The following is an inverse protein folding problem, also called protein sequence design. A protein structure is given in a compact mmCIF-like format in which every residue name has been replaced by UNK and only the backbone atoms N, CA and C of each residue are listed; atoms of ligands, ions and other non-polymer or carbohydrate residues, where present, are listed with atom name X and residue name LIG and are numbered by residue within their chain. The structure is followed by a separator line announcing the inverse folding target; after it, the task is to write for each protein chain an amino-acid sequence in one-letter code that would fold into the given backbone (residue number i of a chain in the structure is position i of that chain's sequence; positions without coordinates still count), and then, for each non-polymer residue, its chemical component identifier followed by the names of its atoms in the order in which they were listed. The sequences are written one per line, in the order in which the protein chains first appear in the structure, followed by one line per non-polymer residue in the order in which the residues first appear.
data_IF_056767519474
#
_entry.id   IF_056767519474
#
_cell.length_a   1.000
_cell.length_b   1.000
_cell.length_c   1.000
_cell.angle_alpha   90.00
_cell.angle_beta   90.00
_cell.angle_gamma   90.00
#
_symmetry.space_group_name_H-M   'P 1'
#
loop_
_entity.id
_entity.type
_entity.pdbx_description
1 polymer ?
#
# COMPACT_ATOMS: atom_id res chain seq x y z
N UNK A 1 14.71 -2.11 10.37
CA UNK A 1 14.51 -1.10 9.39
C UNK A 1 15.43 -0.95 8.78
N UNK A 2 15.45 -0.48 7.63
CA UNK A 2 16.19 0.13 7.02
C UNK A 2 16.66 1.35 6.25
N UNK A 3 18.02 2.49 6.79
CA UNK A 3 17.82 3.77 6.41
C UNK A 3 17.19 3.70 4.77
N UNK A 4 17.03 4.82 4.26
CA UNK A 4 16.44 5.37 3.35
C UNK A 4 17.85 6.18 2.96
N UNK A 5 18.48 6.38 1.96
CA UNK A 5 19.58 7.32 1.13
C UNK A 5 18.98 7.71 -0.25
N UNK A 6 18.66 6.87 -1.25
CA UNK A 6 18.23 6.80 -2.47
C UNK A 6 17.54 5.86 -3.16
N UNK A 7 16.44 5.99 -3.58
CA UNK A 7 15.74 4.48 -4.18
C UNK A 7 15.58 5.21 -6.02
N UNK A 8 15.31 4.19 -6.36
CA UNK A 8 15.47 3.99 -7.66
C UNK A 8 14.43 3.08 -8.22
N UNK A 9 13.64 2.99 -8.86
CA UNK A 9 13.00 1.81 -9.44
C UNK A 9 12.04 2.41 -10.22
N UNK A 10 11.21 1.89 -10.51
CA UNK A 10 9.78 1.86 -11.21
C UNK A 10 8.58 2.45 -10.75
N UNK A 11 8.11 3.96 -11.33
CA UNK A 11 6.95 4.34 -10.61
C UNK A 11 5.80 4.00 -11.59
N UNK A 12 4.82 3.41 -10.02
CA UNK A 12 3.52 2.96 -10.00
C UNK A 12 2.15 4.32 -9.80
N UNK A 13 2.12 4.80 -11.26
CA UNK A 13 0.92 5.68 -11.58
C UNK A 13 -0.58 5.34 -11.07
N UNK A 14 -0.71 5.58 -9.44
CA UNK A 14 -2.17 5.49 -8.92
C UNK A 14 -2.99 6.92 -8.91
N UNK A 15 -4.35 6.77 -10.05
CA UNK A 15 -4.07 8.31 -10.47
C UNK A 15 -5.58 8.20 -10.01
N UNK A 16 -5.91 8.61 -8.46
CA UNK A 16 -7.13 8.56 -7.63
C UNK A 16 -5.94 9.83 -6.20
N UNK A 17 -7.06 10.84 -5.66
CA UNK A 17 -7.05 11.61 -4.57
C UNK A 17 -7.64 10.89 -3.51
N UNK A 18 -7.71 10.97 -2.63
CA UNK A 18 -7.98 11.07 -1.06
C UNK A 18 -7.83 8.76 -0.94
N UNK A 19 -6.48 8.58 -1.30
CA UNK A 19 -6.81 6.94 -1.06
C UNK A 19 -6.68 6.80 0.74
N UNK A 20 -7.51 6.48 0.89
CA UNK A 20 -7.55 6.55 2.39
C UNK A 20 -6.90 4.91 2.48
N UNK A 21 -7.14 5.36 4.40
CA UNK A 21 -5.96 3.88 5.12
C UNK A 21 -6.80 2.25 4.87
N UNK A 22 -8.39 2.71 4.75
CA UNK A 22 -9.25 1.48 4.63
C UNK A 22 -8.98 0.92 2.97
N UNK A 23 -8.39 1.64 2.12
CA UNK A 23 -8.02 1.52 0.74
C UNK A 23 -6.62 0.32 0.80
N UNK A 24 -6.22 1.40 1.25
CA UNK A 24 -4.32 0.48 1.76
C UNK A 24 -4.73 -0.86 2.04
N UNK A 25 -5.16 -0.97 3.89
CA UNK A 25 -5.19 -2.05 3.95
C UNK A 25 -6.59 -2.31 4.59
N UNK A 26 -7.80 -3.45 3.88
CA UNK A 26 -9.14 -3.08 4.66
C UNK A 26 -8.98 -3.50 6.09
N UNK A 27 -10.51 -3.13 6.82
CA UNK A 27 -10.00 -3.23 8.78
C UNK A 27 -10.26 -4.60 8.56
N UNK A 28 -10.48 -5.85 7.95
CA UNK A 28 -10.95 -7.08 8.39
C UNK A 28 -9.38 -7.71 8.51
N UNK A 29 -7.79 -7.24 8.18
CA UNK A 29 -6.78 -8.10 8.31
C UNK A 29 -6.03 -7.09 9.52
N UNK A 30 -6.63 -5.79 9.92
CA UNK A 30 -6.12 -5.31 11.37
C UNK A 30 -6.50 -6.01 12.61
N UNK A 31 -7.14 -7.13 13.15
CA UNK A 31 -6.88 -7.75 13.98
C UNK A 31 -4.95 -8.77 14.47
N UNK A 32 -4.43 -8.49 13.39
CA UNK A 32 -3.05 -9.01 13.45
C UNK A 32 -2.60 -7.96 14.26
N UNK A 33 -1.63 -8.89 15.24
CA UNK A 33 -0.43 -7.84 15.96
C UNK A 33 0.65 -7.68 15.13
N UNK A 34 0.99 -8.81 13.97
CA UNK A 34 1.99 -8.94 13.32
C UNK A 34 2.63 -7.75 12.65
N UNK A 35 3.88 -7.52 12.67
CA UNK A 35 4.21 -5.77 11.43
C UNK A 35 4.46 -6.68 10.13
N UNK A 36 4.51 -7.87 9.72
CA UNK A 36 4.94 -8.35 8.19
C UNK A 36 3.77 -9.33 8.24
N UNK A 37 3.95 -9.52 6.78
CA UNK A 37 2.63 -10.19 6.19
C UNK A 37 1.53 -10.09 5.35
N UNK A 38 1.59 -8.63 5.49
CA UNK A 38 0.28 -7.71 4.67
C UNK A 38 0.81 -7.39 3.40
N UNK A 39 2.00 -7.76 3.24
CA UNK A 39 1.94 -7.56 1.13
C UNK A 39 0.94 -7.91 0.39
N UNK A 40 0.41 -8.98 0.54
CA UNK A 40 -0.35 -9.62 -0.85
C UNK A 40 -1.76 -9.12 -0.35
N UNK A 41 -1.69 -8.40 1.19
CA UNK A 41 -3.35 -7.66 1.43
C UNK A 41 -3.22 -6.36 0.90
N UNK A 42 -2.06 -5.67 0.35
CA UNK A 42 -2.17 -4.23 -0.04
C UNK A 42 -2.99 -3.92 -0.93
N UNK A 43 -3.78 -2.89 -0.77
CA UNK A 43 -5.14 -2.34 -1.26
C UNK A 43 -5.82 -3.79 -2.10
N UNK A 44 -6.53 -4.34 -0.95
CA UNK A 44 -6.97 -5.39 -1.47
C UNK A 44 -8.16 -5.48 -2.21
N UNK A 45 -9.23 -4.60 -1.59
CA UNK A 45 -10.16 -4.25 -2.66
C UNK A 45 -10.09 -3.86 -4.04
N UNK A 46 -8.87 -3.78 -4.71
CA UNK A 46 -8.90 -2.58 -5.70
C UNK A 46 -7.64 -3.26 -6.35
N UNK A 47 -7.27 -4.65 -5.90
CA UNK A 47 -6.35 -5.58 -6.33
C UNK A 47 -6.71 -6.86 -7.07
N UNK A 48 -8.15 -7.18 -5.87
CA UNK A 48 -8.62 -8.62 -6.36
C UNK A 48 -10.08 -8.45 -6.42
N UNK A 49 -10.66 -9.05 -7.69
CA UNK A 49 -11.75 -9.51 -7.63
C UNK A 49 -13.21 -10.07 -6.85
N UNK A 50 -12.87 -10.69 -5.61
CA UNK A 50 -12.81 -11.08 -4.82
C UNK A 50 -12.58 -10.44 -3.31
N UNK A 51 -13.43 -10.81 -2.38
CA UNK A 51 -13.34 -9.81 -1.09
C UNK A 51 -12.07 -10.66 -0.32
N UNK A 52 -10.96 -9.95 0.30
CA UNK A 52 -10.22 -10.57 1.15
C UNK A 52 -10.34 -11.17 2.60
N UNK A 53 -10.24 -12.48 2.70
CA UNK A 53 -10.01 -12.72 4.31
C UNK A 53 -8.61 -12.99 4.73
N UNK A 54 -8.14 -13.01 6.22
CA UNK A 54 -7.52 -12.69 6.90
C UNK A 54 -7.25 -14.61 7.06
N UNK A 55 -5.89 -14.91 6.62
CA UNK A 55 -5.06 -16.18 6.47
C UNK A 55 -5.61 -16.75 4.68
N UNK A 56 -6.09 -16.40 3.89
CA UNK A 56 -6.71 -16.36 3.23
C UNK A 56 -5.17 -16.55 2.08
N UNK A 57 -4.56 -17.77 1.10
CA UNK A 57 -3.55 -17.90 0.41
C UNK A 57 -3.95 -17.12 -1.10
N UNK A 58 -3.29 -16.14 -1.31
CA UNK A 58 -4.22 -14.85 -2.37
C UNK A 58 -3.23 -15.37 -3.83
N UNK A 59 -2.35 -16.54 -3.59
CA UNK A 59 -1.55 -16.59 -5.45
C UNK A 59 -2.57 -17.02 -6.10
N UNK A 60 -3.97 -17.15 -5.63
CA UNK A 60 -5.13 -17.99 -7.34
C UNK A 60 -6.04 -17.54 -6.82
N UNK A 61 -5.96 -16.27 -6.51
CA UNK A 61 -7.20 -15.22 -6.55
C UNK A 61 -7.65 -14.77 -7.64
N UNK A 62 -8.40 -14.51 -8.02
CA UNK A 62 -8.57 -13.40 -9.06
C UNK A 62 -8.59 -12.03 -9.32
N UNK A 63 -7.87 -11.76 -9.83
CA UNK A 63 -6.88 -10.27 -10.26
C UNK A 63 -7.78 -9.32 -10.85
N UNK A 64 -8.27 -8.00 -10.59
CA UNK A 64 -8.33 -7.08 -11.38
C UNK A 64 -7.69 -6.51 -12.69
N UNK A 65 -8.08 -6.57 -13.83
CA UNK A 65 -6.60 -6.43 -14.80
C UNK A 65 -5.92 -4.73 -14.87
N UNK A 66 -7.39 -4.38 -14.66
CA UNK A 66 -7.51 -2.81 -14.40
C UNK A 66 -6.86 -2.23 -13.43
N UNK A 67 -6.25 -2.45 -12.22
CA UNK A 67 -5.89 -2.17 -11.53
C UNK A 67 -4.21 -1.84 -11.57
N UNK A 68 -3.53 -0.63 -11.28
CA UNK A 68 -2.29 -0.34 -12.36
C UNK A 68 -0.95 -1.23 -11.68
N UNK A 69 -1.15 -1.48 -9.92
CA UNK A 69 -0.31 -2.71 -9.50
C UNK A 69 -0.01 -3.94 -9.97
N UNK A 70 -1.51 -4.13 -10.84
CA UNK A 70 -1.51 -5.60 -11.58
C UNK A 70 -0.98 -5.74 -13.31
N UNK A 71 -1.00 -4.66 -13.68
CA UNK A 71 -0.50 -4.59 -14.93
C UNK A 71 1.20 -4.76 -14.68
N UNK A 72 1.34 -5.79 -16.03
CA UNK A 72 2.70 -6.10 -16.04
C UNK A 72 4.09 -4.78 -16.57
N UNK A 73 3.87 -3.87 -16.88
CA UNK A 73 4.49 -2.87 -16.82
C UNK A 73 4.93 -2.06 -15.41
N UNK A 74 4.40 -2.40 -14.50
CA UNK A 74 4.59 -1.78 -13.16
C UNK A 74 4.94 -2.96 -12.38
N UNK A 75 5.00 -3.99 -12.51
CA UNK A 75 5.73 -5.04 -12.04
C UNK A 75 6.50 -4.94 -11.32
N UNK A 76 7.43 -4.82 -10.10
CA UNK A 76 8.54 -4.70 -9.17
C UNK A 76 8.46 -3.26 -8.98
N UNK A 77 7.77 -2.38 -8.99
CA UNK A 77 7.93 -1.02 -9.00
C UNK A 77 7.79 -0.65 -7.26
N UNK A 78 8.68 0.18 -6.84
CA UNK A 78 9.12 0.22 -5.16
C UNK A 78 8.43 1.71 -5.04
N UNK A 79 7.76 2.92 -6.40
CA UNK A 79 7.54 4.05 -6.09
C UNK A 79 5.90 4.44 -6.51
N UNK A 80 5.23 4.59 -5.52
CA UNK A 80 4.06 5.08 -5.61
C UNK A 80 3.80 6.45 -5.77
N UNK A 81 3.20 6.89 -7.33
CA UNK A 81 2.62 7.82 -7.37
C UNK A 81 1.14 8.11 -7.51
N UNK A 82 0.39 9.42 -6.08
CA UNK A 82 -0.56 8.81 -5.99
C UNK A 82 -1.27 10.61 -6.18
N UNK A 83 -2.62 10.89 -6.03
CA UNK A 83 -2.72 12.69 -6.10
C UNK A 83 -3.13 13.19 -4.79
N UNK A 84 -3.38 14.06 -4.15
CA UNK A 84 -3.60 14.34 -3.10
C UNK A 84 -4.13 13.75 -1.85
N UNK A 85 -4.02 13.98 -0.79
CA UNK A 85 -4.54 13.77 0.46
C UNK A 85 -4.28 11.64 0.73
N UNK A 86 -3.14 11.87 0.29
CA UNK A 86 -2.63 10.19 0.73
C UNK A 86 -2.47 10.21 1.63
N UNK A 87 -3.64 8.59 2.33
CA UNK A 87 -3.47 8.34 3.46
C UNK A 87 -4.46 8.70 4.70
N UNK A 88 -5.51 9.25 3.89
CA UNK A 88 -6.75 9.52 4.81
C UNK A 88 -7.31 8.80 5.18
N UNK A 89 -8.45 9.27 6.49
CA UNK A 89 -9.19 8.14 7.30
C UNK A 89 -8.44 7.88 8.61
N UNK A 90 -8.67 6.58 9.10
CA UNK A 90 -8.64 6.65 10.28
C UNK A 90 -7.14 6.06 10.62
N UNK A 91 -6.13 6.09 11.66
CA UNK A 91 -5.10 5.81 12.25
C UNK A 91 -4.85 4.61 11.91
N UNK A 92 -3.95 4.12 10.95
CA UNK A 92 -3.86 2.52 11.08
C UNK A 92 -1.99 2.48 10.57
N UNK A 93 -1.19 1.69 11.61
CA UNK A 93 0.19 1.64 11.46
C UNK A 93 0.08 0.28 10.56
N UNK A 94 -0.95 -0.54 10.00
CA UNK A 94 -1.01 -1.36 9.25
C UNK A 94 -0.69 -0.97 7.78
N UNK A 95 -1.21 0.24 7.49
CA UNK A 95 -1.24 0.59 6.42
C UNK A 95 0.53 0.88 5.56
N UNK A 96 0.99 1.51 6.34
CA UNK A 96 2.68 1.25 6.21
C UNK A 96 3.38 0.19 5.85
N UNK A 97 2.23 -0.66 7.11
CA UNK A 97 3.34 -2.09 7.28
C UNK A 97 3.02 -2.73 5.60
N UNK A 98 1.84 -2.56 5.42
CA UNK A 98 1.69 -3.38 3.93
C UNK A 98 2.04 -3.00 3.09
N UNK A 99 2.30 -1.11 2.86
CA UNK A 99 3.20 -0.96 1.64
C UNK A 99 4.44 -1.29 1.95
N UNK A 100 5.13 -1.40 2.78
CA UNK A 100 6.83 -1.72 2.90
C UNK A 100 7.05 -3.26 2.61
N UNK A 101 5.83 -4.33 3.21
CA UNK A 101 6.15 -5.38 2.96
C UNK A 101 6.11 -6.00 1.82
N UNK A 102 4.80 -4.61 0.93
CA UNK A 102 4.70 -5.17 -0.63
C UNK A 102 6.00 -4.82 -1.47
N UNK A 103 6.89 -3.99 -1.13
CA UNK A 103 7.98 -3.55 -1.62
C UNK A 103 8.38 -2.07 -2.15
N UNK A 104 6.79 -1.70 -1.80
CA UNK A 104 7.06 -0.15 -1.90
C UNK A 104 7.79 0.47 -0.68
N UNK A 105 8.77 1.62 -1.16
CA UNK A 105 9.75 2.79 -0.13
C UNK A 105 9.46 3.78 -0.69
N UNK A 106 8.63 4.52 -1.16
CA UNK A 106 8.56 5.99 -1.94
C UNK A 106 7.07 5.94 -1.93
N UNK A 107 6.41 6.91 -1.34
CA UNK A 107 4.83 7.55 -2.17
C UNK A 107 4.97 8.92 -2.23
N UNK A 108 4.91 9.73 -3.58
CA UNK A 108 5.08 10.85 -3.80
C UNK A 108 3.37 11.40 -4.36
N UNK A 109 3.37 12.51 -3.53
CA UNK A 109 2.15 13.20 -3.23
C UNK A 109 1.89 14.69 -3.38
N UNK A 110 1.15 15.27 -3.32
CA UNK A 110 1.06 16.55 -3.33
C UNK A 110 0.79 16.93 -1.82
N UNK A 111 0.21 16.38 -1.19
CA UNK A 111 0.07 16.03 0.13
C UNK A 111 -0.86 14.90 0.97
N UNK A 112 -0.39 14.74 1.93
CA UNK A 112 -0.27 13.44 2.63
C UNK A 112 -1.56 13.97 3.98
N UNK A 113 -2.16 12.77 4.09
CA UNK A 113 -2.86 12.74 5.93
C UNK A 113 -1.72 13.07 6.66
N UNK A 114 -1.63 13.80 8.09
CA UNK A 114 -0.76 14.26 8.76
C UNK A 114 -0.17 12.74 9.87
N UNK A 115 -1.27 11.76 10.05
CA UNK A 115 -0.88 10.44 11.17
C UNK A 115 -0.19 9.66 9.74
N UNK A 116 -0.90 9.75 8.85
CA UNK A 116 0.17 8.49 7.66
C UNK A 116 1.53 8.94 7.50
N UNK A 117 1.70 9.97 7.16
CA UNK A 117 2.64 10.65 6.77
C UNK A 117 3.50 10.68 7.96
N UNK A 118 3.28 10.69 9.10
CA UNK A 118 4.28 10.54 10.78
C UNK A 118 4.39 8.86 10.51
N UNK A 119 3.28 8.06 10.51
CA UNK A 119 3.58 6.74 10.46
C UNK A 119 4.38 5.61 9.61
N UNK A 120 4.48 6.76 8.05
CA UNK A 120 5.59 6.38 7.03
C UNK A 120 6.71 6.38 7.50
N UNK A 121 7.30 7.79 8.01
CA UNK A 121 8.32 8.42 8.73
C UNK A 121 9.01 7.33 9.77
N UNK A 122 7.99 6.85 10.35
CA UNK A 122 8.54 6.01 11.55
C UNK A 122 8.83 4.60 10.99
N UNK A 123 8.62 4.20 9.96
CA UNK A 123 8.26 2.74 9.40
C UNK A 123 9.43 2.73 8.27
N UNK A 124 9.92 3.95 7.95
CA UNK A 124 10.82 4.14 6.40
C UNK A 124 10.57 4.07 5.42
N UNK A 125 9.10 4.61 5.42
CA UNK A 125 8.73 5.36 3.59
C UNK A 125 8.94 6.22 3.64
N UNK A 126 9.63 6.92 2.24
CA UNK A 126 9.81 8.54 2.16
C UNK A 126 8.60 8.84 1.66
#
# INVERSE_FOLDING_TARGET
MQAFTVEKGVVIPLDRPNVDTDAIIPKQFLKSIQRSGFGPNLFDEWRYLDQGEPGQDCSNRPLNPDFELNQARYQGGTILLARENFGCGSSREHAPWALLDFGIRCVISTSFADIFYNNCSKNGIL
#
